data_IF_476061194100
#
_entry.id   IF_476061194100
#
_cell.length_a   1.000
_cell.length_b   1.000
_cell.length_c   1.000
_cell.angle_alpha   90.00
_cell.angle_beta   90.00
_cell.angle_gamma   90.00
#
_symmetry.space_group_name_H-M   'P 1'
#
loop_
_entity.id
_entity.type
_entity.pdbx_description
1 polymer ?
#
# COMPACT_ATOMS: atom_id res chain seq x y z
N UNK A 1 -33.72 9.81 6.50
CA UNK A 1 -33.26 8.27 6.19
C UNK A 1 -33.95 7.43 5.27
N UNK A 2 -33.71 6.73 4.40
CA UNK A 2 -34.08 5.58 3.16
C UNK A 2 -34.31 4.31 4.24
N UNK A 3 -35.58 3.92 3.73
CA UNK A 3 -35.07 2.26 4.84
C UNK A 3 -34.21 1.55 4.37
N UNK A 4 -33.83 0.95 5.31
CA UNK A 4 -32.77 -0.46 5.13
C UNK A 4 -33.57 -1.08 4.50
N UNK A 5 -32.78 -1.52 3.07
CA UNK A 5 -33.19 -2.89 2.43
C UNK A 5 -33.16 -3.83 2.62
N UNK A 6 -31.99 -4.14 3.38
CA UNK A 6 -31.33 -5.38 4.14
C UNK A 6 -30.17 -5.55 3.22
N UNK A 7 -29.22 -6.69 3.34
CA UNK A 7 -28.27 -7.08 2.13
C UNK A 7 -28.35 -7.08 1.30
N UNK A 8 -27.85 -5.87 0.03
CA UNK A 8 -28.23 -6.21 -1.53
C UNK A 8 -27.18 -6.98 -1.85
N UNK A 9 -27.45 -7.98 -2.68
CA UNK A 9 -26.18 -8.59 -3.36
C UNK A 9 -25.19 -8.07 -4.47
N UNK A 10 -23.95 -8.19 -4.34
CA UNK A 10 -23.46 -7.29 -4.84
C UNK A 10 -23.39 -7.60 -6.57
N UNK A 11 -22.74 -6.71 -7.30
CA UNK A 11 -22.75 -7.25 -8.46
C UNK A 11 -21.85 -8.35 -9.02
N UNK A 12 -21.86 -9.59 -9.15
CA UNK A 12 -21.00 -10.74 -9.21
C UNK A 12 -20.71 -10.74 -10.84
N UNK A 13 -19.11 -11.34 -10.84
CA UNK A 13 -18.29 -11.86 -9.60
C UNK A 13 -17.78 -10.31 -8.77
N UNK A 14 -17.44 -10.53 -8.01
CA UNK A 14 -16.57 -9.71 -6.99
C UNK A 14 -14.99 -10.24 -7.61
N UNK A 15 -14.25 -9.54 -7.30
CA UNK A 15 -12.24 -10.09 -7.78
C UNK A 15 -12.34 -11.17 -6.31
N UNK A 16 -11.53 -12.12 -6.29
CA UNK A 16 -11.07 -13.12 -5.59
C UNK A 16 -10.23 -12.62 -4.73
N UNK A 17 -9.30 -12.75 -3.20
CA UNK A 17 -8.24 -12.34 -2.76
C UNK A 17 -7.08 -12.75 -3.42
N UNK A 18 -6.57 -11.24 -4.02
CA UNK A 18 -5.02 -11.62 -4.43
C UNK A 18 -5.25 -11.44 -5.96
N UNK A 19 -6.32 -11.16 -6.67
CA UNK A 19 -6.91 -10.62 -8.14
C UNK A 19 -6.41 -9.10 -8.18
N UNK A 20 -6.02 -9.29 -9.14
CA UNK A 20 -6.11 -7.33 -9.61
C UNK A 20 -7.06 -7.21 -10.84
N UNK A 21 -7.42 -6.12 -10.59
CA UNK A 21 -8.69 -5.47 -11.68
C UNK A 21 -8.19 -4.07 -12.45
N UNK A 22 -7.99 -3.74 -13.33
CA UNK A 22 -7.46 -2.99 -14.20
C UNK A 22 -8.41 -2.05 -14.79
N UNK A 23 -8.84 -0.89 -14.83
CA UNK A 23 -9.33 0.10 -15.60
C UNK A 23 -8.64 1.62 -15.95
N UNK A 24 -8.90 1.79 -17.11
CA UNK A 24 -8.52 2.93 -17.73
C UNK A 24 -9.00 3.82 -18.34
N UNK A 25 -9.41 5.07 -17.03
CA UNK A 25 -10.14 6.14 -17.42
C UNK A 25 -9.77 7.17 -17.95
N UNK A 26 -8.72 7.02 -18.52
CA UNK A 26 -8.08 8.41 -19.38
C UNK A 26 -8.93 7.98 -20.17
N UNK A 27 -9.19 10.18 -21.06
CA UNK A 27 -9.73 10.15 -22.23
C UNK A 27 -8.48 9.38 -23.56
N UNK A 28 -9.01 9.57 -25.18
CA UNK A 28 -8.11 9.13 -26.03
C UNK A 28 -7.11 9.95 -25.95
N UNK A 29 -7.22 11.30 -25.79
CA UNK A 29 -6.18 12.45 -25.87
C UNK A 29 -5.42 12.03 -24.91
N UNK A 30 -6.00 11.77 -23.46
CA UNK A 30 -4.89 11.49 -22.23
C UNK A 30 -3.80 10.40 -22.26
N UNK A 31 -4.54 9.51 -23.07
CA UNK A 31 -3.66 7.92 -23.80
C UNK A 31 -2.65 8.50 -24.21
N UNK A 32 -2.93 9.17 -25.56
CA UNK A 32 -2.33 9.60 -26.70
C UNK A 32 -1.33 10.53 -26.60
N UNK A 33 -0.93 11.26 -25.18
CA UNK A 33 0.06 12.10 -24.52
C UNK A 33 0.84 11.17 -24.02
N UNK A 34 0.46 10.07 -23.01
CA UNK A 34 1.29 9.26 -22.60
C UNK A 34 2.01 8.28 -23.17
N UNK A 35 1.36 8.05 -24.19
CA UNK A 35 2.38 7.39 -25.04
C UNK A 35 3.57 7.61 -26.14
N UNK A 36 2.90 9.54 -26.02
CA UNK A 36 3.80 10.47 -26.68
C UNK A 36 5.16 10.28 -25.75
N UNK A 37 5.03 10.97 -24.37
CA UNK A 37 5.68 10.54 -23.66
C UNK A 37 7.20 9.30 -23.58
N UNK A 38 6.42 8.20 -23.81
CA UNK A 38 7.04 7.02 -23.64
C UNK A 38 8.46 6.88 -24.62
N UNK A 39 8.24 7.72 -25.85
CA UNK A 39 9.04 7.70 -27.29
C UNK A 39 10.25 8.68 -27.49
N UNK A 40 10.07 9.63 -26.66
CA UNK A 40 11.06 11.13 -26.56
C UNK A 40 11.71 10.46 -25.36
N UNK A 41 13.30 10.16 -25.53
CA UNK A 41 14.42 10.09 -24.54
C UNK A 41 14.72 11.76 -24.75
N UNK A 42 14.64 12.04 -23.63
CA UNK A 42 15.31 13.68 -23.52
C UNK A 42 16.78 13.57 -23.87
N UNK A 43 17.08 13.69 -24.90
CA UNK A 43 18.49 14.57 -25.03
C UNK A 43 19.06 14.66 -24.23
N UNK A 44 20.47 13.97 -23.87
CA UNK A 44 21.46 15.27 -23.27
C UNK A 44 21.50 16.43 -22.63
N UNK A 45 20.84 17.01 -23.54
CA UNK A 45 21.26 18.63 -23.47
C UNK A 45 19.66 19.37 -22.77
N UNK A 46 18.72 18.76 -22.72
CA UNK A 46 17.75 19.36 -22.06
C UNK A 46 17.45 18.91 -20.64
N UNK A 47 18.35 19.17 -19.96
CA UNK A 47 18.70 19.00 -18.24
C UNK A 47 17.63 20.17 -17.62
N UNK A 48 17.39 21.31 -17.78
CA UNK A 48 16.74 22.20 -17.45
C UNK A 48 15.00 22.28 -17.61
N UNK A 49 14.26 21.41 -18.32
CA UNK A 49 13.21 21.17 -18.09
C UNK A 49 12.89 19.93 -17.47
N UNK A 50 13.57 19.35 -16.50
CA UNK A 50 13.21 18.42 -15.57
C UNK A 50 11.38 18.65 -14.97
N UNK A 51 10.33 18.15 -15.40
CA UNK A 51 9.14 17.99 -14.76
C UNK A 51 9.52 17.18 -13.23
N UNK A 52 9.02 17.36 -12.43
CA UNK A 52 9.41 17.09 -11.52
C UNK A 52 8.17 15.61 -11.39
N UNK A 53 8.40 14.46 -11.10
CA UNK A 53 7.33 13.52 -10.51
C UNK A 53 6.53 13.65 -9.34
N UNK A 54 5.60 14.00 -9.11
CA UNK A 54 4.82 13.64 -8.37
C UNK A 54 4.14 12.59 -7.70
N UNK A 55 4.76 11.62 -6.71
CA UNK A 55 3.49 10.75 -6.06
C UNK A 55 3.14 11.10 -4.99
N UNK A 56 1.60 10.52 -4.60
CA UNK A 56 1.14 10.73 -3.45
C UNK A 56 0.82 9.63 -3.28
N UNK A 57 0.88 9.08 -1.66
CA UNK A 57 0.14 7.91 -1.11
C UNK A 57 -0.98 8.38 0.02
N UNK A 58 -2.29 7.95 -0.08
CA UNK A 58 -3.11 7.94 0.41
C UNK A 58 -4.11 6.51 1.30
N UNK A 59 -4.43 6.46 2.32
CA UNK A 59 -5.37 5.47 3.49
C UNK A 59 -6.80 6.72 3.00
N UNK A 60 -7.48 5.88 1.97
CA UNK A 60 -8.76 6.45 2.29
C UNK A 60 -10.17 6.52 2.69
N UNK A 61 -9.57 5.57 4.37
CA UNK A 61 -10.99 5.27 5.19
C UNK A 61 -11.90 4.65 4.47
N UNK A 62 -12.15 4.03 3.76
CA UNK A 62 -12.88 3.13 3.25
C UNK A 62 -14.15 3.73 1.98
N UNK A 63 -13.30 5.23 1.90
CA UNK A 63 -14.23 6.36 1.39
C UNK A 63 -15.48 7.10 2.14
N UNK A 64 -14.95 7.46 3.79
CA UNK A 64 -15.88 7.58 4.25
C UNK A 64 -16.17 9.19 3.68
N UNK A 65 -15.17 10.19 3.47
CA UNK A 65 -15.63 11.71 2.74
C UNK A 65 -15.07 11.67 1.55
N UNK A 66 -15.48 10.26 0.17
CA UNK A 66 -14.78 10.13 -0.98
C UNK A 66 -14.99 11.41 -2.06
N UNK A 67 -15.92 12.35 -1.52
CA UNK A 67 -16.29 13.48 -2.19
C UNK A 67 -15.10 14.61 -1.81
N UNK A 68 -14.24 15.13 -0.91
CA UNK A 68 -13.56 15.51 -0.52
C UNK A 68 -12.01 15.24 -0.57
N UNK A 69 -11.71 13.63 -0.69
CA UNK A 69 -10.64 13.09 -1.15
C UNK A 69 -10.97 13.00 -2.56
N UNK A 70 -11.27 13.59 -3.38
CA UNK A 70 -11.20 13.24 -4.96
C UNK A 70 -11.35 15.04 -5.16
N UNK A 71 -11.44 15.95 -4.29
CA UNK A 71 -10.99 17.01 -4.86
C UNK A 71 -9.93 17.41 -3.94
N UNK A 72 -9.49 16.89 -2.86
CA UNK A 72 -7.95 17.16 -2.55
C UNK A 72 -6.93 15.94 -3.35
N UNK A 73 -7.29 15.25 -3.68
CA UNK A 73 -6.44 14.51 -5.19
C UNK A 73 -6.11 15.62 -6.56
N UNK A 74 -7.24 15.73 -6.88
CA UNK A 74 -7.43 16.69 -8.18
C UNK A 74 -6.32 18.37 -7.69
N UNK A 75 -6.13 18.64 -6.14
CA UNK A 75 -5.58 20.06 -6.16
C UNK A 75 -4.25 19.39 -6.07
N UNK A 76 -3.91 18.50 -5.40
CA UNK A 76 -2.68 17.67 -4.83
C UNK A 76 -2.21 17.57 -6.73
N UNK A 77 -3.03 16.56 -7.23
CA UNK A 77 -2.73 16.59 -9.17
C UNK A 77 -1.52 15.86 -9.46
N UNK A 78 -0.82 14.80 -8.66
CA UNK A 78 0.02 13.89 -8.32
C UNK A 78 0.11 13.05 -9.58
N UNK A 79 1.14 12.82 -10.07
CA UNK A 79 1.26 12.05 -11.53
C UNK A 79 1.18 10.54 -10.98
N UNK A 80 1.14 10.14 -9.91
CA UNK A 80 1.20 8.72 -9.48
C UNK A 80 0.51 8.62 -7.89
N UNK A 81 -0.58 8.14 -7.72
CA UNK A 81 -1.27 8.19 -6.42
C UNK A 81 -0.90 6.01 -5.76
N UNK A 82 -0.19 5.67 -4.71
CA UNK A 82 -0.43 5.10 -3.82
C UNK A 82 -1.56 4.67 -2.97
N UNK A 83 -3.23 4.23 -3.23
CA UNK A 83 -4.20 4.02 -2.63
C UNK A 83 -4.21 2.86 -1.70
N UNK A 84 -5.05 3.44 -0.34
CA UNK A 84 -5.13 2.09 0.43
C UNK A 84 -6.28 2.06 0.80
N UNK A 85 -7.03 1.21 1.51
CA UNK A 85 -8.73 0.96 2.31
C UNK A 85 -9.61 1.71 1.69
N UNK A 86 -8.99 0.52 -0.32
CA UNK A 86 -10.50 1.22 -1.40
C UNK A 86 -11.74 -0.33 -1.04
N UNK A 87 -12.37 0.48 -1.00
CA UNK A 87 -13.77 -0.49 -1.01
C UNK A 87 -14.75 -0.92 -2.63
N UNK A 88 -14.63 -1.86 -2.97
CA UNK A 88 -15.36 -2.45 -4.07
C UNK A 88 -16.65 -3.00 -3.27
N UNK A 89 -18.43 -2.82 -3.64
CA UNK A 89 -19.27 -2.78 -3.40
C UNK A 89 -19.62 -3.47 -1.58
N UNK A 90 -18.80 -2.89 -0.39
CA UNK A 90 -19.23 -2.96 0.87
C UNK A 90 -20.33 -1.87 1.16
N UNK A 91 -21.16 -2.81 1.88
CA UNK A 91 -22.28 -1.80 2.29
C UNK A 91 -21.75 -0.49 3.31
N UNK A 92 -20.94 -0.32 4.05
CA UNK A 92 -20.30 0.63 4.34
C UNK A 92 -20.05 1.78 3.59
N UNK A 93 -19.35 1.71 2.03
CA UNK A 93 -19.28 2.55 1.35
C UNK A 93 -20.37 2.78 0.16
N UNK A 94 -21.21 2.20 0.94
CA UNK A 94 -22.73 2.52 -0.06
C UNK A 94 -23.10 1.66 -1.37
N UNK A 95 -22.22 0.81 -1.03
CA UNK A 95 -22.35 0.00 -2.16
C UNK A 95 -21.64 0.32 -3.56
N UNK A 96 -20.31 1.31 -3.14
CA UNK A 96 -20.01 1.86 -4.32
C UNK A 96 -18.25 1.33 -4.53
N UNK A 97 -17.86 1.32 -5.39
CA UNK A 97 -16.45 0.89 -5.89
C UNK A 97 -15.83 2.24 -5.82
N UNK A 98 -15.14 2.74 -4.53
CA UNK A 98 -13.93 3.88 -4.50
C UNK A 98 -13.64 4.35 -5.22
N UNK A 99 -12.31 3.11 -5.43
CA UNK A 99 -11.31 3.42 -6.29
C UNK A 99 -11.44 4.31 -7.78
N UNK A 100 -12.58 3.17 -8.35
CA UNK A 100 -13.20 3.51 -10.32
C UNK A 100 -13.62 4.76 -9.77
N UNK A 101 -14.44 5.22 -8.93
CA UNK A 101 -15.14 6.40 -9.06
C UNK A 101 -14.04 7.52 -8.69
N UNK A 102 -12.89 7.71 -7.73
CA UNK A 102 -11.35 8.30 -8.14
C UNK A 102 -10.92 8.42 -9.33
N UNK A 103 -10.42 7.19 -9.89
CA UNK A 103 -10.03 7.16 -11.26
C UNK A 103 -10.80 7.80 -12.04
N UNK A 104 -12.68 7.62 -11.92
CA UNK A 104 -13.34 8.62 -13.15
C UNK A 104 -13.01 9.90 -13.28
N UNK A 105 -13.15 10.32 -11.70
CA UNK A 105 -13.46 11.24 -11.51
C UNK A 105 -12.56 12.42 -11.85
N UNK A 106 -10.75 11.84 -11.99
CA UNK A 106 -9.60 12.70 -12.02
C UNK A 106 -9.34 12.01 -13.55
N UNK A 107 -10.07 11.00 -14.18
CA UNK A 107 -9.35 10.59 -15.52
C UNK A 107 -7.91 10.09 -15.80
N UNK A 108 -7.85 8.49 -14.45
CA UNK A 108 -6.27 8.44 -14.50
C UNK A 108 -6.78 6.64 -14.48
N UNK A 109 -5.39 6.16 -14.90
CA UNK A 109 -5.42 4.33 -15.26
C UNK A 109 -5.32 4.07 -13.33
N UNK A 110 -5.68 2.85 -13.42
CA UNK A 110 -6.36 2.56 -12.19
C UNK A 110 -5.98 1.20 -12.21
N UNK A 111 -5.35 0.22 -11.38
CA UNK A 111 -5.22 -0.99 -10.79
C UNK A 111 -5.52 -1.59 -9.21
N UNK A 112 -6.32 -1.92 -9.16
CA UNK A 112 -6.93 -2.95 -7.59
C UNK A 112 -5.83 -3.84 -7.47
N UNK A 113 -5.77 -4.18 -6.43
CA UNK A 113 -5.91 -5.53 -5.71
C UNK A 113 -6.27 -5.64 -4.34
N UNK A 114 -7.28 -6.97 -4.78
CA UNK A 114 -8.18 -7.21 -3.97
C UNK A 114 -7.27 -8.05 -2.22
N UNK A 115 -7.23 -7.23 -1.51
CA UNK A 115 -6.37 -7.90 -0.28
C UNK A 115 -7.86 -8.97 1.07
N UNK A 116 -8.85 -8.50 0.85
CA UNK A 116 -9.67 -8.49 1.32
C UNK A 116 -11.39 -9.50 0.46
N UNK A 117 -11.97 -10.42 0.89
CA UNK A 117 -13.41 -10.24 1.13
C UNK A 117 -14.08 -10.06 2.37
N UNK A 118 -14.67 -8.60 2.28
CA UNK A 118 -15.30 -8.73 3.83
C UNK A 118 -16.35 -9.07 3.81
N UNK A 119 -16.76 -9.55 4.80
CA UNK A 119 -17.93 -10.43 4.52
C UNK A 119 -19.31 -9.81 5.72
N UNK A 120 -19.98 -10.27 5.14
CA UNK A 120 -21.30 -9.42 5.83
C UNK A 120 -21.58 -10.08 7.44
N UNK A 121 -21.61 -8.98 8.45
CA UNK A 121 -21.70 -9.87 9.27
C UNK A 121 -22.95 -9.10 10.87
N UNK A 122 -24.29 -10.03 11.28
CA UNK A 122 -24.26 -8.77 12.52
C UNK A 122 -23.71 -8.13 13.39
N UNK A 123 -22.27 -8.70 13.77
CA UNK A 123 -21.78 -7.95 14.54
C UNK A 123 -21.21 -6.55 14.43
N UNK A 124 -21.57 -6.19 13.46
CA UNK A 124 -21.05 -5.08 12.32
C UNK A 124 -22.34 -4.23 12.47
N UNK A 125 -21.58 -2.58 12.69
CA UNK A 125 -22.76 -1.54 12.37
C UNK A 125 -22.91 -1.05 10.99
N UNK A 126 -23.79 -0.40 10.26
CA UNK A 126 -23.62 -0.47 8.93
C UNK A 126 -22.57 0.59 8.45
N UNK A 127 -21.76 1.02 9.12
CA UNK A 127 -20.74 2.25 8.87
C UNK A 127 -19.08 1.39 9.23
N UNK A 128 -19.32 0.25 9.56
CA UNK A 128 -18.32 -0.73 9.50
C UNK A 128 -18.40 -2.45 8.70
N UNK A 129 -19.93 -2.27 8.28
CA UNK A 129 -20.14 -3.55 7.22
C UNK A 129 -19.75 -4.01 6.14
N UNK A 130 -19.40 -5.34 5.97
CA UNK A 130 -18.61 -5.69 4.79
C UNK A 130 -19.41 -6.31 3.76
N UNK A 131 -19.84 -7.19 3.18
CA UNK A 131 -20.93 -7.60 1.49
C UNK A 131 -19.95 -7.06 -0.10
N UNK A 132 -18.70 -6.49 0.07
CA UNK A 132 -18.00 -6.57 -0.66
C UNK A 132 -16.60 -7.06 -0.50
N UNK A 133 -15.36 -6.81 -1.42
CA UNK A 133 -14.33 -6.53 -1.56
C UNK A 133 -13.28 -5.49 -0.57
N UNK A 134 -12.30 -5.53 -0.27
CA UNK A 134 -11.02 -4.40 -0.20
C UNK A 134 -9.92 -4.53 -0.19
N UNK A 135 -9.01 -3.34 -0.66
CA UNK A 135 -7.76 -3.68 -0.75
C UNK A 135 -6.75 -2.55 -0.81
N UNK A 136 -6.15 -2.34 -1.91
CA UNK A 136 -5.14 -1.29 -2.40
C UNK A 136 -5.27 -0.96 -3.74
N UNK A 137 -4.20 0.24 -4.24
CA UNK A 137 -4.24 0.02 -5.60
C UNK A 137 -3.54 1.30 -5.69
N UNK A 138 -2.68 1.40 -7.45
CA UNK A 138 -2.05 2.18 -8.07
C UNK A 138 -2.51 2.85 -8.93
N UNK A 139 -3.02 4.13 -8.86
CA UNK A 139 -3.66 5.44 -9.93
C UNK A 139 -2.18 6.27 -10.64
N UNK A 140 -2.42 6.71 -11.88
CA UNK A 140 -1.40 7.17 -12.63
C UNK A 140 -2.32 7.81 -13.68
N UNK A 141 -1.69 9.05 -14.19
CA UNK A 141 -1.81 9.35 -15.72
C UNK A 141 -1.15 8.64 -17.03
N UNK A 142 -0.20 7.83 -16.35
CA UNK A 142 0.81 6.76 -17.16
C UNK A 142 0.18 5.50 -17.36
N UNK A 143 1.00 4.82 -18.25
CA UNK A 143 0.67 3.69 -18.42
C UNK A 143 0.92 2.59 -17.52
N UNK A 144 0.71 1.15 -17.35
CA UNK A 144 0.84 0.84 -16.27
C UNK A 144 1.34 -0.81 -16.69
N UNK A 145 2.54 -1.18 -16.39
CA UNK A 145 2.83 -2.54 -17.00
C UNK A 145 3.61 -3.23 -16.10
N UNK A 146 3.77 -4.80 -16.29
CA UNK A 146 4.53 -5.66 -15.05
C UNK A 146 3.50 -5.37 -13.85
N UNK A 147 2.35 -5.78 -13.57
CA UNK A 147 1.93 -5.42 -12.53
C UNK A 147 2.09 -6.91 -11.82
N UNK A 148 2.61 -6.79 -10.34
CA UNK A 148 2.62 -7.95 -9.53
C UNK A 148 2.38 -7.85 -8.09
N UNK A 149 2.11 -9.17 -7.66
CA UNK A 149 1.76 -8.73 -6.54
C UNK A 149 2.37 -9.31 -5.57
N UNK A 150 2.78 -9.47 -4.20
CA UNK A 150 3.52 -9.48 -3.22
C UNK A 150 3.03 -10.47 -2.49
N UNK A 151 2.91 -11.51 -2.24
CA UNK A 151 2.45 -12.19 -1.44
C UNK A 151 3.55 -11.89 0.24
N UNK A 152 3.00 -11.60 1.54
CA UNK A 152 4.17 -11.82 2.62
C UNK A 152 4.33 -13.08 3.03
N UNK A 153 5.53 -13.62 3.38
CA UNK A 153 6.42 -14.29 4.07
C UNK A 153 5.66 -14.75 5.24
N UNK A 154 5.01 -13.41 6.02
CA UNK A 154 4.64 -13.65 7.55
C UNK A 154 2.98 -12.84 7.35
N UNK A 155 2.28 -13.55 7.61
CA UNK A 155 0.72 -13.42 7.95
C UNK A 155 0.25 -13.55 9.89
N UNK A 156 0.35 -12.57 10.59
CA UNK A 156 -0.06 -12.41 11.60
C UNK A 156 -1.31 -13.04 11.93
N UNK A 157 -2.25 -13.00 11.38
CA UNK A 157 -3.77 -13.66 11.56
C UNK A 157 -4.07 -13.95 10.72
N UNK A 158 -4.84 -15.20 10.90
CA UNK A 158 -5.28 -16.25 9.94
C UNK A 158 -6.85 -15.64 9.95
N UNK A 159 -7.62 -14.99 8.62
CA UNK A 159 -8.72 -15.01 8.30
C UNK A 159 -9.19 -15.50 8.80
N UNK A 160 -9.37 -16.57 7.88
CA UNK A 160 -10.09 -17.40 7.74
C UNK A 160 -10.10 -19.10 8.80
N UNK A 161 -9.29 -18.89 9.56
CA UNK A 161 -9.10 -19.88 11.11
C UNK A 161 -9.69 -18.64 12.34
N UNK A 162 -10.91 -18.97 12.21
CA UNK A 162 -11.32 -18.02 13.66
C UNK A 162 -10.67 -18.72 14.88
N UNK A 163 -10.24 -19.56 15.25
CA UNK A 163 -9.16 -19.92 16.46
C UNK A 163 -7.60 -19.23 16.46
N UNK A 164 -7.77 -18.62 15.34
CA UNK A 164 -6.51 -17.98 15.51
C UNK A 164 -6.61 -16.66 16.11
N UNK A 165 -7.33 -16.08 15.70
CA UNK A 165 -8.00 -14.43 16.81
C UNK A 165 -9.28 -14.68 16.88
N UNK A 166 -10.02 -15.08 18.10
CA UNK A 166 -11.65 -15.14 17.86
C UNK A 166 -12.34 -14.07 18.10
N UNK A 167 -11.83 -13.31 19.01
CA UNK A 167 -12.48 -11.99 19.10
C UNK A 167 -12.36 -10.88 17.91
N UNK A 168 -11.15 -10.77 17.32
CA UNK A 168 -11.14 -10.25 16.26
C UNK A 168 -11.58 -10.47 15.00
N UNK A 169 -12.00 -11.97 14.75
CA UNK A 169 -12.29 -12.27 13.65
C UNK A 169 -13.88 -12.47 13.65
N UNK A 170 -14.54 -12.78 14.64
CA UNK A 170 -16.11 -13.08 14.51
C UNK A 170 -16.75 -11.00 14.74
N UNK A 171 -15.56 -10.16 15.16
CA UNK A 171 -16.15 -8.67 15.01
C UNK A 171 -15.78 -8.44 13.18
N UNK A 172 -14.48 -8.86 12.74
CA UNK A 172 -14.57 -8.75 11.18
C UNK A 172 -14.02 -9.55 10.13
N UNK A 173 -15.19 -10.64 9.95
CA UNK A 173 -14.46 -11.84 9.20
C UNK A 173 -14.65 -11.55 8.02
N UNK A 174 -13.19 -11.92 7.56
CA UNK A 174 -12.46 -11.79 6.13
C UNK A 174 -12.26 -13.28 5.67
N UNK A 175 -11.99 -13.12 4.17
CA UNK A 175 -11.01 -13.93 3.69
C UNK A 175 -10.12 -13.28 2.73
N UNK A 176 -8.98 -13.71 2.63
CA UNK A 176 -7.46 -12.97 2.18
C UNK A 176 -6.62 -12.81 3.32
N UNK A 177 -5.71 -11.74 2.95
CA UNK A 177 -4.66 -11.38 3.58
C UNK A 177 -4.11 -10.01 3.19
N UNK A 178 -3.01 -9.22 3.81
CA UNK A 178 -2.65 -8.32 3.49
C UNK A 178 -1.94 -8.44 2.27
N UNK A 179 -1.85 -7.54 1.68
CA UNK A 179 -0.63 -7.72 -0.22
C UNK A 179 -0.51 -6.61 -0.78
N UNK A 180 1.13 -6.67 -1.07
CA UNK A 180 1.73 -5.54 -1.60
C UNK A 180 1.39 -5.47 -3.13
N UNK A 181 0.54 -4.48 -3.56
CA UNK A 181 1.01 -4.03 -4.96
C UNK A 181 2.57 -3.25 -5.82
N UNK A 182 2.64 -3.93 -6.82
CA UNK A 182 3.53 -3.09 -7.49
C UNK A 182 3.38 -3.71 -8.82
N UNK A 183 3.79 -2.09 -9.80
CA UNK A 183 3.46 -1.93 -10.90
C UNK A 183 4.67 -0.90 -11.66
N UNK A 184 4.86 -1.51 -12.68
CA UNK A 184 5.98 -0.33 -13.46
C UNK A 184 5.52 0.81 -14.21
N UNK A 185 5.24 2.23 -13.81
CA UNK A 185 4.92 2.88 -14.82
C UNK A 185 5.91 4.04 -15.65
N UNK A 186 4.98 3.94 -16.72
CA UNK A 186 6.54 4.67 -17.76
C UNK A 186 5.73 5.90 -18.06
N UNK A 187 6.75 6.39 -16.87
CA UNK A 187 6.42 8.18 -16.66
C UNK A 187 7.67 9.04 -17.79
N UNK A 188 7.54 10.07 -17.86
CA UNK A 188 8.10 11.32 -19.14
C UNK A 188 9.81 10.53 -18.39
N UNK A 189 10.02 10.29 -16.97
CA UNK A 189 11.84 10.46 -16.43
C UNK A 189 12.12 9.22 -16.91
N UNK A 190 11.14 7.90 -17.64
CA UNK A 190 11.49 6.54 -17.77
C UNK A 190 10.28 5.57 -16.78
N UNK A 191 10.60 4.60 -16.99
CA UNK A 191 10.06 3.05 -15.82
C UNK A 191 10.36 3.74 -14.66
N UNK A 192 9.42 3.66 -14.09
CA UNK A 192 9.46 3.58 -12.39
C UNK A 192 8.77 2.76 -11.91
N UNK A 193 9.05 1.80 -10.86
CA UNK A 193 8.54 0.97 -10.06
C UNK A 193 7.53 1.58 -8.83
N UNK A 194 6.60 1.29 -8.75
CA UNK A 194 5.63 2.44 -7.86
C UNK A 194 5.38 0.33 -7.03
N UNK A 195 5.50 0.55 -5.51
CA UNK A 195 4.81 -0.34 -4.95
C UNK A 195 3.83 0.48 -4.04
N UNK A 196 2.64 -0.23 -3.45
CA UNK A 196 1.47 0.12 -2.33
C UNK A 196 1.25 -0.97 -1.42
N UNK A 197 2.30 -0.34 -0.55
CA UNK A 197 1.98 -1.47 0.94
C UNK A 197 0.61 -0.82 1.37
N UNK A 198 0.19 -1.88 2.54
CA UNK A 198 -0.60 -1.97 3.13
C UNK A 198 -0.32 -2.73 4.25
N UNK A 199 0.47 -2.43 5.16
CA UNK A 199 1.05 -3.81 6.14
C UNK A 199 0.05 -3.98 7.37
N UNK A 200 -0.31 -5.11 7.74
CA UNK A 200 -0.70 -5.57 8.95
C UNK A 200 -0.93 -4.79 10.25
N UNK A 201 -2.39 -4.39 10.76
CA UNK A 201 -2.35 -3.18 11.73
C UNK A 201 -2.78 -4.14 13.27
N UNK A 202 -2.83 -5.29 12.93
CA UNK A 202 -3.04 -6.25 14.06
C UNK A 202 -1.45 -6.81 14.36
N UNK A 203 -0.47 -6.67 14.88
CA UNK A 203 0.82 -7.19 14.85
C UNK A 203 1.18 -5.95 15.70
N UNK A 204 2.76 -6.60 15.96
CA UNK A 204 3.99 -5.85 16.54
C UNK A 204 4.99 -4.95 15.53
N UNK A 205 5.51 -4.45 15.42
CA UNK A 205 6.62 -3.62 14.83
C UNK A 205 7.27 -5.23 13.95
N UNK A 206 7.80 -6.05 14.79
CA UNK A 206 8.61 -7.15 13.94
C UNK A 206 7.79 -7.77 13.01
N UNK A 207 6.17 -8.10 13.10
CA UNK A 207 5.16 -8.87 12.13
C UNK A 207 5.41 -7.97 10.98
N UNK A 208 5.55 -6.23 10.80
CA UNK A 208 5.42 -5.53 9.53
C UNK A 208 6.78 -4.98 9.23
N UNK A 209 8.10 -5.46 9.86
CA UNK A 209 8.87 -5.53 9.36
C UNK A 209 9.35 -7.09 8.12
N UNK A 210 8.84 -8.24 8.98
CA UNK A 210 8.94 -9.13 8.01
C UNK A 210 8.23 -8.85 6.98
N UNK A 211 6.84 -8.28 6.96
CA UNK A 211 6.34 -8.34 5.49
C UNK A 211 6.83 -7.40 4.82
N UNK A 212 7.40 -6.11 5.64
CA UNK A 212 8.49 -5.43 4.84
C UNK A 212 10.07 -5.72 3.76
N UNK A 213 10.27 -6.78 4.56
CA UNK A 213 11.19 -7.62 3.59
C UNK A 213 11.06 -8.49 2.48
N UNK A 214 9.73 -8.79 2.24
CA UNK A 214 9.47 -9.03 1.02
C UNK A 214 9.63 -8.01 -0.03
N UNK A 215 8.62 -6.98 -0.03
CA UNK A 215 8.71 -5.66 -0.89
C UNK A 215 10.24 -5.22 -1.10
N UNK A 216 11.16 -5.12 0.45
CA UNK A 216 12.96 -5.40 -0.15
C UNK A 216 13.68 -6.17 -0.92
N UNK A 217 12.97 -7.30 -0.72
CA UNK A 217 13.49 -8.79 -1.94
C UNK A 217 12.69 -8.59 -2.68
N UNK A 218 11.50 -8.29 -3.26
CA UNK A 218 11.09 -7.97 -4.55
C UNK A 218 12.11 -6.97 -5.36
N UNK A 219 12.08 -5.45 -4.56
CA UNK A 219 12.34 -4.49 -4.99
C UNK A 219 14.07 -4.93 -5.93
N UNK A 220 14.88 -5.36 -4.69
CA UNK A 220 16.53 -6.12 -5.15
C UNK A 220 16.04 -7.01 -6.27
N UNK A 221 15.30 -8.03 -6.11
CA UNK A 221 15.04 -8.83 -7.74
C UNK A 221 14.89 -8.02 -8.99
N UNK A 222 14.07 -7.03 -8.70
CA UNK A 222 13.73 -6.15 -10.03
C UNK A 222 15.11 -5.49 -10.02
N UNK A 223 15.84 -4.87 -9.52
CA UNK A 223 17.36 -4.12 -9.84
C UNK A 223 17.62 -5.24 -10.54
N UNK A 224 18.14 -6.15 -10.01
CA UNK A 224 19.14 -7.08 -10.16
C UNK A 224 18.48 -7.61 -11.62
N UNK A 225 17.18 -7.89 -12.16
CA UNK A 225 17.19 -8.14 -13.53
C UNK A 225 17.14 -7.22 -14.45
N UNK A 226 17.37 -5.66 -13.94
CA UNK A 226 17.17 -4.89 -14.81
C UNK A 226 18.48 -4.22 -15.38
N UNK A 227 18.12 -4.07 -16.84
CA UNK A 227 19.71 -3.57 -17.48
C UNK A 227 19.97 -2.16 -17.40
N UNK A 228 19.31 -1.38 -16.96
CA UNK A 228 19.37 -0.43 -16.47
C UNK A 228 19.06 0.42 -14.82
N UNK A 229 19.72 1.11 -14.14
CA UNK A 229 18.93 1.30 -13.26
C UNK A 229 17.24 1.36 -12.50
N UNK A 230 16.97 1.02 -11.93
CA UNK A 230 15.50 1.23 -11.95
C UNK A 230 15.01 2.29 -10.79
N UNK A 231 14.38 3.73 -11.30
CA UNK A 231 13.36 4.11 -10.25
C UNK A 231 12.62 2.95 -9.67
N UNK A 232 12.57 3.44 -8.28
CA UNK A 232 11.76 2.07 -7.50
C UNK A 232 11.06 3.62 -6.42
N UNK A 233 9.58 3.67 -5.92
CA UNK A 233 8.79 4.28 -4.56
C UNK A 233 8.20 3.08 -4.07
N UNK A 234 8.51 2.72 -2.52
CA UNK A 234 7.84 2.38 -2.07
C UNK A 234 6.50 3.51 -1.11
N UNK A 235 5.36 2.67 -0.88
CA UNK A 235 4.74 3.80 -0.79
C UNK A 235 3.99 3.14 0.06
N UNK A 236 2.96 4.20 1.00
CA UNK A 236 1.47 3.49 1.49
C UNK A 236 1.26 3.34 2.90
N UNK A 237 1.03 2.57 3.46
CA UNK A 237 -0.03 2.33 4.95
C UNK A 237 0.74 1.22 5.60
N UNK A 238 1.76 2.24 6.15
CA UNK A 238 3.05 1.11 6.89
C UNK A 238 2.63 0.39 8.06
N UNK A 239 0.96 1.18 8.67
CA UNK A 239 1.01 0.83 10.05
C UNK A 239 1.71 0.77 11.25
N UNK A 240 2.59 1.67 10.91
CA UNK A 240 3.42 2.17 11.93
C UNK A 240 3.08 2.48 13.48
N UNK A 241 2.26 1.42 14.46
CA UNK A 241 1.60 2.07 15.21
C UNK A 241 1.79 2.64 16.26
N UNK A 242 3.41 2.27 16.78
CA UNK A 242 3.74 2.08 18.15
C UNK A 242 4.12 3.46 18.81
N UNK A 243 3.07 4.68 18.75
CA UNK A 243 3.75 5.92 19.02
C UNK A 243 2.48 5.59 20.57
N UNK A 244 2.62 7.32 21.33
CA UNK A 244 2.31 6.83 22.46
C UNK A 244 1.76 5.89 23.81
N UNK A 245 0.60 6.48 23.52
CA UNK A 245 -0.19 4.94 24.26
C UNK A 245 -0.44 4.05 23.76
N UNK A 246 -0.73 4.33 22.22
CA UNK A 246 -0.58 3.32 21.61
C UNK A 246 -0.33 2.03 21.31
N UNK A 247 0.96 2.16 21.90
CA UNK A 247 2.32 0.88 21.81
C UNK A 247 1.88 -0.07 23.25
N UNK A 248 0.63 0.44 24.04
CA UNK A 248 0.05 -0.11 25.39
C UNK A 248 -0.77 -1.34 24.81
N UNK A 249 -1.21 -1.55 23.17
CA UNK A 249 -2.32 -2.23 22.72
C UNK A 249 -1.95 -3.55 22.84
N UNK A 250 -2.31 -4.35 23.20
CA UNK A 250 -2.21 -6.15 23.39
C UNK A 250 -2.52 -6.29 21.64
N UNK A 251 -3.22 -5.85 20.95
CA UNK A 251 -3.85 -5.83 19.53
C UNK A 251 -2.47 -5.11 18.52
N UNK A 252 -2.41 -4.10 18.74
CA UNK A 252 -1.90 -3.64 17.61
C UNK A 252 0.09 -3.01 17.21
N UNK A 253 -0.02 -3.74 18.77
CA UNK A 253 1.79 -3.33 19.07
C UNK A 253 2.05 -4.74 19.85
N UNK A 254 1.16 -5.98 19.55
CA UNK A 254 2.09 -7.39 19.85
C UNK A 254 3.31 -8.06 20.64
N UNK A 255 4.49 -7.43 20.21
CA UNK A 255 5.27 -7.78 20.71
C UNK A 255 5.98 -7.05 21.57
N UNK A 256 7.45 -7.62 21.65
CA UNK A 256 8.33 -7.09 22.21
C UNK A 256 8.91 -5.50 22.25
N UNK A 257 8.42 -5.12 21.17
CA UNK A 257 9.31 -3.84 20.68
C UNK A 257 8.33 -2.50 21.32
N UNK A 258 6.80 -2.65 21.90
CA UNK A 258 6.26 -2.23 22.61
C UNK A 258 6.93 -1.33 23.85
N UNK A 259 7.86 -2.58 24.39
CA UNK A 259 8.55 -1.83 25.55
C UNK A 259 10.31 -1.39 25.16
N UNK A 260 10.74 -2.44 24.11
CA UNK A 260 12.19 -1.94 23.74
C UNK A 260 12.24 -0.56 23.15
N UNK A 261 11.08 0.04 22.66
CA UNK A 261 11.33 0.95 21.89
C UNK A 261 10.73 2.06 22.58
N UNK A 262 10.81 2.23 24.01
CA UNK A 262 10.16 3.24 24.59
C UNK A 262 10.62 3.98 24.39
N UNK A 263 10.04 5.41 24.25
CA UNK A 263 11.03 7.06 24.00
C UNK A 263 11.03 7.04 22.55
N UNK A 264 10.90 5.87 21.42
CA UNK A 264 10.58 6.38 20.22
C UNK A 264 8.71 5.74 19.76
N UNK A 265 8.60 6.84 18.87
CA UNK A 265 7.93 6.13 17.71
C UNK A 265 8.02 5.04 16.98
N UNK A 266 7.07 4.18 16.35
CA UNK A 266 7.56 3.16 15.67
C UNK A 266 8.51 4.21 14.16
N UNK A 267 7.75 5.03 14.02
CA UNK A 267 8.25 5.59 12.84
C UNK A 267 9.77 6.09 12.64
N UNK A 268 10.13 6.73 13.32
CA UNK A 268 11.39 7.00 14.12
C UNK A 268 12.43 5.86 14.11
N UNK A 269 11.97 4.48 14.58
CA UNK A 269 12.85 3.23 14.91
C UNK A 269 13.04 3.10 13.33
N UNK A 270 11.75 2.89 12.61
CA UNK A 270 11.96 2.39 11.09
C UNK A 270 13.20 3.61 10.56
N UNK A 271 12.85 5.25 10.42
CA UNK A 271 13.95 5.72 10.20
C UNK A 271 14.96 5.80 10.33
N UNK A 272 15.19 5.75 11.55
CA UNK A 272 16.86 5.67 12.34
C UNK A 272 17.43 4.55 12.73
N UNK A 273 16.85 3.41 12.53
CA UNK A 273 17.33 2.00 12.77
C UNK A 273 17.45 1.24 11.53
N UNK A 274 15.91 0.82 11.03
CA UNK A 274 15.68 -0.14 10.30
C UNK A 274 16.39 0.45 8.69
N UNK A 275 16.47 1.91 8.48
CA UNK A 275 16.63 1.97 7.15
C UNK A 275 17.64 2.53 6.66
N UNK A 276 18.32 2.58 8.03
CA UNK A 276 20.21 3.16 8.08
C UNK A 276 20.81 1.31 8.02
N UNK A 277 20.38 0.37 7.82
CA UNK A 277 21.08 -0.68 7.59
C UNK A 277 21.42 -0.54 5.86
N UNK A 278 22.24 -0.18 5.50
CA UNK A 278 22.50 -0.10 3.95
C UNK A 278 23.20 -1.58 3.92
N UNK A 279 22.92 -1.88 2.59
CA UNK A 279 23.53 -2.74 1.67
C UNK A 279 24.62 -2.88 1.68
N UNK A 280 25.68 -3.68 2.20
CA UNK A 280 27.47 -3.28 1.69
C UNK A 280 27.28 -5.22 0.55
N UNK A 281 27.29 -4.63 -0.51
CA UNK A 281 27.54 -5.76 -1.70
C UNK A 281 28.70 -6.65 -1.72
N UNK A 282 29.97 -6.00 -0.96
CA UNK A 282 31.13 -6.57 -0.48
C UNK A 282 31.04 -7.94 0.68
N UNK A 283 30.21 -7.86 1.26
CA UNK A 283 29.74 -9.02 2.25
C UNK A 283 28.29 -9.31 1.85
N UNK A 284 28.23 -10.48 1.39
CA UNK A 284 27.11 -11.32 1.04
C UNK A 284 26.47 -12.38 2.28
N UNK A 285 26.96 -12.46 3.52
CA UNK A 285 26.91 -12.81 4.70
C UNK A 285 26.51 -11.48 5.87
N UNK A 286 26.36 -10.52 5.16
CA UNK A 286 25.42 -9.24 6.13
C UNK A 286 24.32 -9.51 6.58
N UNK A 287 23.90 -9.31 7.52
CA UNK A 287 22.45 -9.01 7.93
C UNK A 287 22.26 -7.71 9.07
N UNK A 288 20.52 -7.83 9.26
CA UNK A 288 20.76 -6.79 9.75
C UNK A 288 20.81 -7.14 11.46
N UNK A 289 21.73 -7.09 12.31
CA UNK A 289 22.31 -7.29 13.49
C UNK A 289 20.88 -6.83 14.71
N UNK A 290 20.53 -5.61 14.16
CA UNK A 290 19.79 -4.97 15.25
C UNK A 290 18.19 -5.46 15.18
N UNK A 291 17.76 -6.39 13.94
CA UNK A 291 16.62 -7.27 13.67
C UNK A 291 17.04 -8.42 14.37
N UNK A 292 18.24 -9.06 14.36
CA UNK A 292 18.70 -10.07 14.72
C UNK A 292 18.46 -10.13 15.97
N UNK A 293 19.18 -9.54 16.95
CA UNK A 293 18.62 -8.83 18.29
C UNK A 293 17.16 -8.61 18.70
N UNK A 294 16.79 -8.41 17.91
CA UNK A 294 14.96 -7.84 18.18
C UNK A 294 14.04 -9.45 17.88
N UNK A 295 14.63 -10.41 17.72
CA UNK A 295 14.37 -11.79 17.54
C UNK A 295 13.75 -12.27 16.21
N UNK A 296 14.31 -11.30 15.13
CA UNK A 296 13.40 -11.81 13.63
C UNK A 296 14.85 -12.92 13.06
N UNK A 297 13.82 -13.70 12.30
CA UNK A 297 14.84 -14.80 11.36
C UNK A 297 15.73 -14.39 10.46
N UNK A 298 17.11 -15.43 10.65
CA UNK A 298 17.98 -15.00 9.80
C UNK A 298 18.10 -14.03 8.25
N UNK A 299 17.39 -14.96 7.52
CA UNK A 299 16.87 -14.38 6.32
C UNK A 299 15.80 -13.41 6.41
N UNK A 300 14.96 -13.20 7.47
CA UNK A 300 14.59 -11.82 7.01
C UNK A 300 15.38 -10.69 7.34
N UNK A 301 16.51 -10.90 8.13
CA UNK A 301 17.55 -10.26 8.89
C UNK A 301 18.44 -9.79 7.40
N UNK A 302 18.71 -10.97 6.46
CA UNK A 302 19.49 -9.92 5.60
C UNK A 302 18.34 -9.57 4.58
N UNK A 303 17.18 -9.86 4.34
CA UNK A 303 15.98 -8.77 3.05
C UNK A 303 16.17 -7.50 3.45
N UNK A 304 16.21 -7.40 5.00
CA UNK A 304 16.29 -5.99 5.71
C UNK A 304 17.37 -4.96 5.50
N UNK A 305 18.30 -5.24 4.67
CA UNK A 305 19.22 -4.25 4.12
C UNK A 305 18.83 -3.48 3.01
N UNK A 306 18.73 -2.34 3.29
CA UNK A 306 18.75 -1.04 3.00
C UNK A 306 19.78 -0.83 1.33
N UNK A 307 19.08 -1.42 0.32
CA UNK A 307 19.96 -1.24 -0.83
C UNK A 307 19.77 -0.20 -1.71
N UNK A 308 19.66 0.80 -1.44
CA UNK A 308 19.57 2.33 -1.39
C UNK A 308 18.44 3.17 -1.77
N UNK A 309 17.17 3.20 -0.73
CA UNK A 309 16.13 3.60 -0.69
C UNK A 309 16.46 4.82 0.23
N UNK A 310 15.78 5.46 0.07
CA UNK A 310 15.83 7.17 0.39
C UNK A 310 14.33 7.46 0.92
N UNK A 311 14.26 7.81 2.60
CA UNK A 311 12.77 8.77 2.86
C UNK A 311 12.22 9.79 2.35
N UNK A 312 12.06 9.99 1.79
CA UNK A 312 11.57 11.60 1.40
C UNK A 312 10.29 11.81 2.58
N UNK A 313 10.53 12.53 2.97
CA UNK A 313 9.06 13.71 3.65
C UNK A 313 9.00 14.88 2.84
N UNK A 314 8.12 15.02 2.20
CA UNK A 314 7.31 16.34 1.77
C UNK A 314 5.62 16.49 1.97
N UNK A 315 5.67 17.27 2.75
CA UNK A 315 4.03 17.96 2.92
C UNK A 315 2.93 17.05 3.14
N UNK A 316 2.41 16.72 4.41
CA UNK A 316 0.99 16.81 5.07
C UNK A 316 0.60 17.59 4.70
N UNK A 317 -0.86 17.98 3.71
CA UNK A 317 -1.91 18.48 3.76
C UNK A 317 -2.45 18.35 5.10
N UNK A 318 -2.15 19.01 5.85
CA UNK A 318 -3.15 18.64 7.47
C UNK A 318 -4.91 19.13 6.68
N UNK A 319 -5.65 18.43 6.49
CA UNK A 319 -6.70 18.80 6.36
C UNK A 319 -7.70 19.29 7.52
N UNK A 320 -7.62 20.79 7.66
CA UNK A 320 -8.13 21.61 8.87
C UNK A 320 -9.41 21.34 8.52
N UNK A 321 -10.01 20.34 9.60
CA UNK A 321 -11.62 20.53 10.40
C UNK A 321 -12.52 19.44 9.40
#
# INVERSE_FOLDING_TARGET
>A
MAPYNGPREPPSPLPKPGEVVRHDMRSKEQRSAARKGRSTPSKQGDAERGQTLRVATWNIERGYKLDAVIEEMRAIDADVIAVQEIDIHCERSGWEDTGLRIATALGLNYVFLCEFEELHSPAREPSTQGGGVHGNGIMTKYDMDRVEVIEHSHHPVNWEDASSWPAVIAKEPRRGRRLTLAADVATPQGAMTMYTAHLECFCGMLGRMQQFSDIFQHARERQAAATQPLCQVIAGDLNTMANGVARLSPKYCNDAMRFWTLGYSEAEVWDQVLLKQEEDTSNPGQRNEWCARAGLPDEVCKRLLNFGFKVTQKRWLQLQG
#
